data_IF_378530921355
#
_entry.id   IF_378530921355
#
_cell.length_a   1.000
_cell.length_b   1.000
_cell.length_c   1.000
_cell.angle_alpha   90.00
_cell.angle_beta   90.00
_cell.angle_gamma   90.00
#
_symmetry.space_group_name_H-M   'P 1'
#
loop_
_entity.id
_entity.type
_entity.pdbx_description
1 polymer ?
#
# COMPACT_ATOMS: atom_id res chain seq x y z
N UNK A 1 -60.16 11.76 19.19
CA UNK A 1 -59.17 12.02 19.52
C UNK A 1 -57.94 11.73 18.45
N UNK A 2 -57.69 12.44 17.75
CA UNK A 2 -56.51 12.46 16.71
C UNK A 2 -55.38 12.51 17.18
N UNK A 3 -54.44 11.98 17.54
CA UNK A 3 -52.61 12.50 17.79
C UNK A 3 -51.71 12.16 16.78
N UNK A 4 -51.91 13.96 16.40
CA UNK A 4 -50.66 14.06 15.13
C UNK A 4 -49.60 14.29 15.83
N UNK A 5 -48.61 12.86 15.38
CA UNK A 5 -47.05 13.52 15.88
C UNK A 5 -46.21 13.87 14.94
N UNK A 6 -45.65 14.87 15.36
CA UNK A 6 -45.14 16.18 15.04
C UNK A 6 -43.81 15.39 15.00
N UNK A 7 -43.13 14.47 13.54
CA UNK A 7 -41.67 14.29 14.11
C UNK A 7 -40.87 15.66 13.71
N UNK A 8 -40.25 15.96 14.42
CA UNK A 8 -39.45 17.31 14.43
C UNK A 8 -38.36 16.51 13.84
N UNK A 9 -37.60 17.45 12.95
CA UNK A 9 -36.66 17.09 11.80
C UNK A 9 -35.39 17.97 12.55
N UNK A 10 -35.14 16.77 13.13
CA UNK A 10 -33.40 17.26 14.01
C UNK A 10 -32.44 17.68 12.24
N UNK A 11 -32.25 19.30 12.37
CA UNK A 11 -31.35 19.02 11.48
C UNK A 11 -30.13 18.46 12.14
N UNK A 12 -29.35 17.74 11.33
CA UNK A 12 -28.40 17.27 11.67
C UNK A 12 -27.41 18.39 10.87
N UNK A 13 -26.75 18.98 12.15
CA UNK A 13 -25.56 20.08 11.88
C UNK A 13 -24.87 19.55 11.21
N UNK A 14 -24.43 20.47 9.84
CA UNK A 14 -23.22 20.16 8.88
C UNK A 14 -21.99 19.83 9.79
N UNK A 15 -21.37 19.22 9.88
CA UNK A 15 -20.23 18.33 9.82
C UNK A 15 -19.78 17.40 8.29
N UNK A 16 -20.16 18.38 7.43
CA UNK A 16 -19.20 17.72 6.52
C UNK A 16 -17.74 17.20 6.59
N UNK A 17 -17.07 15.70 6.46
CA UNK A 17 -16.06 15.81 6.94
C UNK A 17 -15.27 16.52 5.94
N UNK A 18 -14.47 17.58 6.26
CA UNK A 18 -13.30 18.07 5.74
C UNK A 18 -12.84 16.98 4.54
N UNK A 19 -12.51 16.70 3.56
CA UNK A 19 -12.67 16.26 2.53
C UNK A 19 -11.19 15.62 2.62
N UNK A 20 -11.57 14.40 3.17
CA UNK A 20 -10.13 14.01 3.85
C UNK A 20 -9.14 13.46 2.48
N UNK A 21 -8.16 14.68 2.31
CA UNK A 21 -7.99 14.46 1.05
C UNK A 21 -7.32 13.36 1.12
N UNK A 22 -7.28 12.46 -0.71
CA UNK A 22 -7.54 11.39 -1.16
C UNK A 22 -6.01 10.54 -0.17
N UNK A 23 -6.29 9.76 0.50
CA UNK A 23 -5.62 8.44 1.48
C UNK A 23 -4.86 7.98 0.44
N UNK A 24 -3.98 7.93 0.13
CA UNK A 24 -3.38 6.35 -0.38
C UNK A 24 -2.90 5.57 -0.03
N UNK A 25 -2.93 4.03 -0.05
CA UNK A 25 -2.23 2.91 0.53
C UNK A 25 -1.25 2.36 -0.50
N UNK A 26 -0.09 1.67 -0.20
CA UNK A 26 0.46 1.16 -1.25
C UNK A 26 0.99 -0.19 -0.91
N UNK A 27 0.83 -1.45 -1.29
CA UNK A 27 1.14 -2.68 -1.31
C UNK A 27 2.37 -2.98 -2.27
N UNK A 28 3.85 -3.49 -1.18
CA UNK A 28 5.08 -3.70 -2.01
C UNK A 28 4.80 -5.23 -2.24
N UNK A 29 5.07 -6.04 -3.08
CA UNK A 29 4.87 -7.61 -3.08
C UNK A 29 6.26 -7.77 -4.17
N UNK A 30 7.25 -9.05 -2.90
CA UNK A 30 7.67 -9.64 -3.50
C UNK A 30 8.18 -10.96 -3.10
N UNK A 31 7.96 -11.74 -4.52
CA UNK A 31 8.26 -13.11 -4.40
C UNK A 31 9.20 -13.45 -4.86
N UNK A 32 10.06 -14.30 -3.83
CA UNK A 32 11.34 -15.07 -3.71
C UNK A 32 10.87 -16.45 -3.69
N UNK A 33 12.15 -17.23 -3.63
CA UNK A 33 12.25 -18.94 -3.56
C UNK A 33 12.03 -18.73 -1.93
N UNK A 34 11.12 -20.48 -1.76
CA UNK A 34 10.74 -20.10 -0.44
C UNK A 34 12.40 -20.69 0.39
N UNK A 35 11.98 -19.98 1.90
CA UNK A 35 13.14 -19.79 2.56
C UNK A 35 13.88 -19.36 2.44
N UNK A 36 14.64 -18.89 1.27
CA UNK A 36 15.43 -18.15 0.41
C UNK A 36 15.64 -16.83 1.35
N UNK A 37 16.56 -15.93 1.77
CA UNK A 37 16.65 -15.18 2.41
C UNK A 37 17.16 -13.69 1.51
N UNK A 38 16.38 -12.80 1.73
CA UNK A 38 16.19 -11.68 0.89
C UNK A 38 16.41 -10.43 1.52
N UNK A 39 16.72 -9.39 1.03
CA UNK A 39 16.95 -7.61 1.39
C UNK A 39 16.00 -7.42 0.68
N UNK A 40 15.05 -6.55 1.30
CA UNK A 40 13.88 -5.89 0.61
C UNK A 40 13.87 -4.63 1.32
N UNK A 41 14.24 -3.45 0.68
CA UNK A 41 13.80 -2.20 0.72
C UNK A 41 12.67 -1.39 -0.52
N UNK A 42 12.01 -0.55 0.97
CA UNK A 42 10.77 0.19 0.32
C UNK A 42 10.91 1.37 0.79
N UNK A 43 9.76 2.37 0.02
CA UNK A 43 9.46 3.88 1.16
C UNK A 43 8.42 3.37 1.77
N UNK A 44 8.57 4.04 2.99
CA UNK A 44 7.89 4.00 4.15
C UNK A 44 6.81 5.34 3.88
N UNK A 45 6.06 5.09 4.69
CA UNK A 45 4.70 6.25 4.33
C UNK A 45 5.40 7.55 5.09
N UNK A 46 6.01 7.86 5.57
CA UNK A 46 7.16 8.90 5.72
C UNK A 46 7.90 9.34 4.41
N UNK A 47 8.42 8.71 3.61
CA UNK A 47 8.81 9.21 2.73
C UNK A 47 10.64 8.41 3.12
N UNK A 48 11.11 7.53 4.28
CA UNK A 48 12.28 7.30 3.67
C UNK A 48 12.24 5.85 3.72
N UNK A 49 13.50 5.44 3.16
CA UNK A 49 13.84 3.78 2.51
C UNK A 49 13.43 2.60 4.29
N UNK A 50 13.28 2.09 3.96
CA UNK A 50 12.86 0.42 4.92
C UNK A 50 13.84 -0.63 4.68
N UNK A 51 14.32 -1.00 5.56
CA UNK A 51 14.99 -2.33 4.85
C UNK A 51 14.65 -3.11 5.38
N UNK A 52 14.10 -4.69 5.09
CA UNK A 52 13.61 -5.82 5.44
C UNK A 52 14.71 -6.32 5.26
N UNK A 53 15.31 -7.71 6.53
CA UNK A 53 16.19 -8.62 5.58
C UNK A 53 15.52 -9.93 6.25
N UNK A 54 15.01 -10.75 5.61
CA UNK A 54 14.47 -12.15 5.95
C UNK A 54 13.86 -13.16 4.76
N UNK A 55 13.65 -14.49 5.69
CA UNK A 55 13.33 -15.44 4.58
C UNK A 55 11.64 -16.00 5.11
N UNK A 56 11.12 -16.66 3.92
CA UNK A 56 9.96 -17.11 4.46
C UNK A 56 9.46 -18.33 3.82
N UNK A 57 8.66 -19.47 4.46
CA UNK A 57 8.43 -20.64 4.28
C UNK A 57 7.57 -20.90 2.55
N UNK A 58 6.92 -19.82 2.03
CA UNK A 58 6.48 -19.19 1.16
C UNK A 58 7.19 -18.49 -0.13
N UNK A 59 8.10 -17.76 0.06
CA UNK A 59 8.82 -16.95 -0.32
C UNK A 59 7.87 -15.98 -0.78
N UNK A 60 6.41 -15.45 0.19
CA UNK A 60 6.23 -14.36 -0.38
C UNK A 60 6.15 -13.39 0.81
N UNK A 61 6.63 -12.28 0.31
CA UNK A 61 6.61 -11.12 1.20
C UNK A 61 5.90 -9.68 1.06
N UNK A 62 4.97 -9.12 1.81
CA UNK A 62 3.91 -8.17 1.13
C UNK A 62 4.09 -7.37 2.44
N UNK A 63 4.39 -6.09 2.32
CA UNK A 63 4.43 -4.84 2.95
C UNK A 63 3.50 -3.63 2.56
N UNK A 64 2.51 -3.34 3.42
CA UNK A 64 1.40 -2.31 3.25
C UNK A 64 2.19 -1.00 3.96
N UNK A 65 1.89 0.24 3.20
CA UNK A 65 2.17 1.29 3.80
C UNK A 65 1.11 2.78 3.83
N UNK A 66 0.65 3.25 4.09
CA UNK A 66 0.25 4.86 4.52
C UNK A 66 -0.89 4.99 5.51
N UNK A 67 -1.57 5.88 5.44
CA UNK A 67 -1.85 6.60 4.34
C UNK A 67 -0.93 7.32 3.56
N UNK A 68 -0.61 7.59 2.47
CA UNK A 68 -0.18 8.39 1.69
C UNK A 68 -0.54 9.52 0.87
N UNK A 69 -0.25 10.65 0.41
CA UNK A 69 -0.82 11.71 -0.53
C UNK A 69 -0.24 11.53 -2.39
N UNK A 70 -0.93 11.79 -2.82
CA UNK A 70 -0.52 12.54 -4.53
C UNK A 70 0.30 12.49 -4.03
N UNK A 71 1.42 12.20 -5.28
CA UNK A 71 3.06 12.87 -5.20
C UNK A 71 4.43 11.92 -4.78
N UNK A 72 3.66 11.05 -3.60
CA UNK A 72 4.28 9.86 -2.89
C UNK A 72 4.87 9.33 -4.09
N UNK A 73 6.53 8.77 -3.67
CA UNK A 73 7.14 8.26 -4.62
C UNK A 73 7.59 6.94 -4.17
N UNK A 74 6.55 5.91 -4.48
CA UNK A 74 6.62 4.56 -3.72
C UNK A 74 7.80 3.81 -4.97
N UNK A 75 9.00 3.30 -4.05
CA UNK A 75 10.19 2.43 -4.51
C UNK A 75 10.52 1.20 -4.09
N UNK A 76 10.60 -0.12 -4.85
CA UNK A 76 10.93 -1.21 -3.94
C UNK A 76 11.91 -1.26 -4.65
N UNK A 77 12.73 -2.06 -4.08
CA UNK A 77 14.06 -2.59 -4.62
C UNK A 77 14.00 -4.05 -3.53
N UNK A 78 13.74 -5.35 -4.31
CA UNK A 78 14.45 -6.87 -3.66
C UNK A 78 15.47 -7.59 -4.07
N UNK A 79 16.03 -8.52 -3.47
CA UNK A 79 17.00 -8.76 -3.99
C UNK A 79 17.66 -10.47 -2.73
N UNK A 80 17.97 -11.90 -3.60
CA UNK A 80 18.74 -12.50 -2.35
C UNK A 80 19.79 -11.72 -1.17
N UNK A 81 19.91 -11.69 -0.34
CA UNK A 81 21.37 -11.59 0.14
C UNK A 81 22.37 -11.93 0.47
N UNK A 82 22.25 -13.38 -0.47
CA UNK A 82 23.53 -13.66 -1.28
C UNK A 82 23.42 -13.39 -2.98
N UNK A 83 22.61 -12.06 -3.39
CA UNK A 83 22.91 -12.17 -4.99
C UNK A 83 21.94 -12.71 -5.38
N UNK A 84 21.32 -12.15 -6.58
CA UNK A 84 20.31 -12.32 -7.46
C UNK A 84 18.66 -11.83 -7.52
N UNK A 85 18.35 -11.84 -8.58
CA UNK A 85 17.17 -11.08 -8.36
C UNK A 85 16.02 -12.28 -8.09
N UNK A 86 14.62 -11.33 -7.34
CA UNK A 86 13.76 -12.26 -6.73
C UNK A 86 12.98 -12.45 -8.12
N UNK A 87 12.32 -13.55 -8.06
CA UNK A 87 11.03 -14.02 -9.01
C UNK A 87 10.37 -13.26 -9.21
N UNK A 88 9.74 -12.56 -8.43
CA UNK A 88 8.62 -11.33 -8.70
C UNK A 88 8.69 -9.89 -8.21
N UNK A 89 8.54 -8.90 -8.62
CA UNK A 89 8.20 -7.55 -7.55
C UNK A 89 7.06 -6.57 -8.49
N UNK A 90 5.90 -6.59 -7.24
CA UNK A 90 5.05 -5.54 -7.80
C UNK A 90 4.79 -4.47 -6.70
N UNK A 91 4.08 -2.91 -7.19
CA UNK A 91 3.98 -2.17 -6.61
C UNK A 91 2.12 -2.06 -7.09
N UNK A 92 1.18 -2.07 -5.97
CA UNK A 92 -0.44 -2.22 -6.37
C UNK A 92 -0.83 -0.93 -4.77
N UNK A 93 -1.57 -0.06 -5.72
CA UNK A 93 -2.47 1.04 -4.71
C UNK A 93 -3.87 0.99 -4.61
N UNK A 94 -4.34 1.70 -3.38
CA UNK A 94 -5.53 1.36 -3.11
C UNK A 94 -5.74 2.52 -2.79
N UNK A 95 -7.18 3.62 -3.23
CA UNK A 95 -7.62 4.70 -2.83
C UNK A 95 -8.56 4.65 -1.72
N UNK A 96 -8.17 4.96 -0.65
CA UNK A 96 -9.14 4.83 1.07
C UNK A 96 -9.33 3.21 0.98
N UNK A 97 -10.83 3.06 1.06
CA UNK A 97 -11.33 1.81 1.35
C UNK A 97 -11.47 0.88 -0.08
N UNK A 98 -11.00 1.05 -1.73
CA UNK A 98 -11.20 0.49 -2.22
C UNK A 98 -9.88 -0.26 -2.45
N UNK A 99 -10.24 -1.49 -3.51
CA UNK A 99 -9.40 -2.58 -4.07
C UNK A 99 -7.98 -1.83 -4.24
N UNK A 100 -7.40 -2.66 -3.67
CA UNK A 100 -5.59 -2.30 -4.67
C UNK A 100 -5.66 -2.88 -5.75
N UNK A 101 -5.27 -2.05 -6.72
CA UNK A 101 -4.78 -1.87 -8.00
C UNK A 101 -3.42 -2.06 -8.62
N UNK A 102 -2.93 -2.89 -9.21
CA UNK A 102 -1.87 -3.05 -9.81
C UNK A 102 -0.86 -1.81 -10.61
N UNK A 103 0.02 -1.17 -9.99
CA UNK A 103 0.68 -0.02 -10.85
C UNK A 103 1.73 -0.16 -11.76
N UNK A 104 2.84 -1.41 -10.88
CA UNK A 104 4.00 -2.21 -11.59
C UNK A 104 3.71 -3.48 -11.41
N UNK A 105 4.85 -4.04 -12.12
CA UNK A 105 5.32 -5.29 -11.67
C UNK A 105 6.66 -6.10 -12.90
N UNK A 106 7.24 -6.40 -11.71
CA UNK A 106 8.35 -6.82 -13.16
C UNK A 106 8.37 -8.70 -12.17
N UNK A 107 9.18 -10.10 -13.27
CA UNK A 107 9.59 -10.80 -13.05
C UNK A 107 11.16 -11.11 -13.42
N UNK A 108 12.19 -11.46 -12.33
CA UNK A 108 13.29 -11.73 -12.00
C UNK A 108 14.03 -10.07 -12.22
N UNK A 109 13.26 -9.38 -11.37
CA UNK A 109 13.40 -7.99 -11.44
C UNK A 109 13.77 -7.62 -10.05
N UNK A 110 14.40 -6.55 -9.89
CA UNK A 110 15.81 -6.04 -8.99
C UNK A 110 14.45 -4.35 -8.36
N UNK A 111 13.97 -3.52 -9.16
CA UNK A 111 13.23 -2.35 -8.52
C UNK A 111 12.31 -1.80 -9.40
N UNK A 112 11.62 -1.42 -8.68
CA UNK A 112 10.01 -1.32 -9.30
C UNK A 112 10.23 0.37 -8.47
N UNK A 113 9.55 1.69 -9.38
CA UNK A 113 9.23 2.52 -8.82
C UNK A 113 7.87 3.03 -9.14
N UNK A 114 6.91 3.73 -8.56
CA UNK A 114 5.81 4.70 -8.96
C UNK A 114 5.44 5.94 -8.36
N UNK A 115 5.04 6.79 -9.16
CA UNK A 115 4.60 8.12 -8.33
C UNK A 115 2.97 8.25 -8.30
N UNK A 116 2.41 8.11 -7.08
CA UNK A 116 0.79 8.05 -6.94
C UNK A 116 0.29 9.07 -7.83
N UNK A 117 -0.63 9.20 -8.26
CA UNK A 117 -1.31 9.92 -9.20
C UNK A 117 -2.49 10.79 -8.84
#
# INVERSE_FOLDING_TARGET
MLLVFSVSVVACDNDEPQSAGERYYVRYTAIAEPERQIDMYFTDENGNNTLIQSSRPDGKFEYCVGPVSKGFNAELVASYSDGGAVLFLSIEVANGSEPFVLKKRGSNYYNLKYVIE
#
